data_IF_560264211473
#
_entry.id   IF_560264211473
#
_cell.length_a   1.000
_cell.length_b   1.000
_cell.length_c   1.000
_cell.angle_alpha   90.00
_cell.angle_beta   90.00
_cell.angle_gamma   90.00
#
_symmetry.space_group_name_H-M   'P 1'
#
loop_
_entity.id
_entity.type
_entity.pdbx_description
1 polymer ?
#
# COMPACT_ATOMS: atom_id res chain seq x y z
N UNK A 1 8.60 -31.12 -53.60
CA UNK A 1 8.24 -30.58 -54.81
C UNK A 1 9.25 -29.38 -55.06
N UNK A 2 10.70 -29.62 -55.64
CA UNK A 2 11.64 -28.61 -56.05
C UNK A 2 11.24 -27.87 -56.94
N UNK A 3 11.63 -26.25 -56.13
CA UNK A 3 11.70 -25.12 -57.06
C UNK A 3 12.80 -24.64 -57.21
N UNK A 4 13.65 -25.14 -57.85
CA UNK A 4 15.13 -24.62 -58.36
C UNK A 4 14.63 -23.26 -59.04
N UNK A 5 15.90 -22.30 -58.61
CA UNK A 5 15.55 -20.72 -59.39
C UNK A 5 15.10 -19.76 -59.07
N UNK A 6 15.82 -19.58 -57.89
CA UNK A 6 14.94 -17.92 -57.55
C UNK A 6 16.43 -16.88 -57.16
N UNK A 7 16.77 -16.52 -58.62
CA UNK A 7 18.19 -15.91 -58.53
C UNK A 7 18.22 -14.42 -57.36
N UNK A 8 17.19 -13.96 -57.37
CA UNK A 8 17.08 -13.13 -56.23
C UNK A 8 17.32 -12.89 -55.02
N UNK A 9 17.51 -14.72 -54.26
CA UNK A 9 17.86 -15.08 -53.32
C UNK A 9 19.46 -14.74 -52.87
N UNK A 10 20.30 -15.40 -54.34
CA UNK A 10 21.65 -14.84 -54.45
C UNK A 10 22.16 -13.45 -54.30
N UNK A 11 21.42 -12.88 -54.99
CA UNK A 11 21.97 -11.66 -55.31
C UNK A 11 21.78 -10.65 -54.09
N UNK A 12 20.83 -10.80 -53.39
CA UNK A 12 20.70 -10.43 -51.83
C UNK A 12 21.10 -10.47 -50.53
N UNK A 13 22.50 -11.99 -50.69
CA UNK A 13 22.71 -12.35 -49.53
C UNK A 13 24.19 -12.73 -49.49
N UNK A 14 24.70 -12.66 -50.92
CA UNK A 14 26.10 -12.75 -50.85
C UNK A 14 26.74 -11.56 -51.48
N UNK A 15 27.30 -10.81 -51.07
CA UNK A 15 28.59 -9.75 -51.12
C UNK A 15 29.76 -10.24 -50.38
N UNK A 16 30.48 -10.32 -51.89
CA UNK A 16 31.79 -11.05 -51.35
C UNK A 16 32.38 -9.98 -50.25
N UNK A 17 32.92 -11.06 -48.52
CA UNK A 17 34.07 -10.28 -48.30
C UNK A 17 33.98 -9.67 -47.05
N UNK A 18 33.20 -10.28 -45.35
CA UNK A 18 33.52 -10.03 -44.52
C UNK A 18 33.42 -11.08 -43.57
N UNK A 19 34.64 -11.09 -42.41
CA UNK A 19 34.78 -12.27 -41.70
C UNK A 19 34.02 -12.06 -40.46
N UNK A 20 33.13 -12.08 -40.14
CA UNK A 20 32.38 -11.78 -38.33
C UNK A 20 30.76 -12.29 -38.79
N UNK A 21 30.25 -12.93 -37.83
CA UNK A 21 28.94 -13.18 -37.70
C UNK A 21 27.87 -11.94 -37.53
N UNK A 22 26.83 -11.39 -38.32
CA UNK A 22 26.03 -10.70 -38.15
C UNK A 22 24.65 -11.11 -38.18
N UNK A 23 23.97 -10.96 -36.58
CA UNK A 23 22.27 -11.16 -37.14
C UNK A 23 21.46 -10.27 -37.51
N UNK A 24 20.63 -10.99 -38.31
CA UNK A 24 20.12 -10.18 -39.39
C UNK A 24 18.51 -10.54 -39.29
N UNK A 25 17.53 -9.76 -38.53
CA UNK A 25 15.77 -10.21 -38.45
C UNK A 25 16.05 -9.57 -39.96
N UNK A 26 15.00 -10.42 -40.63
CA UNK A 26 13.95 -11.15 -41.98
C UNK A 26 12.56 -10.97 -41.65
N UNK A 27 12.23 -10.26 -42.26
CA UNK A 27 10.76 -10.10 -42.12
C UNK A 27 9.88 -10.75 -43.15
N UNK A 28 9.27 -11.80 -43.30
CA UNK A 28 8.82 -12.51 -43.96
C UNK A 28 7.02 -11.94 -44.19
N UNK A 29 6.48 -11.58 -45.29
CA UNK A 29 5.08 -10.96 -45.77
C UNK A 29 4.64 -12.48 -46.00
N UNK A 30 3.43 -13.24 -45.51
CA UNK A 30 2.87 -14.01 -45.95
C UNK A 30 1.81 -12.91 -46.60
N UNK A 31 1.48 -13.33 -47.81
CA UNK A 31 -0.09 -12.94 -48.53
C UNK A 31 -1.12 -14.08 -48.20
N UNK A 32 -2.31 -13.83 -47.68
CA UNK A 32 -3.41 -14.18 -47.12
C UNK A 32 -4.72 -12.78 -47.68
N UNK A 33 -5.15 -13.43 -48.55
CA UNK A 33 -6.15 -13.09 -49.60
C UNK A 33 -7.56 -12.34 -48.68
N UNK A 34 -7.96 -10.96 -49.71
CA UNK A 34 -9.62 -10.38 -48.65
C UNK A 34 -10.16 -10.11 -47.97
N UNK A 35 -10.27 -9.28 -47.32
CA UNK A 35 -11.13 -9.22 -46.03
C UNK A 35 -10.10 -8.48 -44.98
N UNK A 36 -10.76 -7.06 -44.79
CA UNK A 36 -10.07 -6.15 -43.53
C UNK A 36 -9.28 -6.91 -42.49
N UNK A 37 -8.45 -7.13 -42.02
CA UNK A 37 -7.88 -7.17 -40.53
C UNK A 37 -5.93 -6.89 -41.00
N UNK A 38 -5.22 -6.07 -39.67
CA UNK A 38 -4.24 -5.64 -40.43
C UNK A 38 -3.44 -7.08 -40.05
N UNK A 39 -2.04 -7.45 -41.46
CA UNK A 39 -1.36 -8.16 -41.69
C UNK A 39 -0.95 -8.56 -40.62
N UNK A 40 -0.56 -9.73 -40.19
CA UNK A 40 0.51 -10.25 -39.22
C UNK A 40 1.90 -9.90 -40.30
N UNK A 41 2.61 -9.40 -39.49
CA UNK A 41 4.43 -9.62 -39.40
C UNK A 41 4.87 -10.74 -38.32
N UNK A 42 5.51 -11.82 -39.45
CA UNK A 42 6.38 -12.51 -38.34
C UNK A 42 8.15 -12.31 -38.63
N UNK A 43 8.65 -11.99 -37.54
CA UNK A 43 9.97 -11.78 -37.82
C UNK A 43 10.58 -13.37 -37.21
N UNK A 44 10.99 -13.59 -37.85
CA UNK A 44 12.10 -14.99 -37.77
C UNK A 44 13.27 -15.00 -37.32
N UNK A 45 13.97 -15.08 -36.21
CA UNK A 45 15.40 -14.79 -35.58
C UNK A 45 16.04 -16.42 -36.20
N UNK A 46 17.14 -16.46 -37.25
CA UNK A 46 18.04 -17.53 -37.21
C UNK A 46 19.50 -17.73 -36.95
N UNK A 47 19.72 -18.33 -36.26
CA UNK A 47 21.48 -18.25 -36.21
C UNK A 47 21.97 -19.33 -36.91
N UNK A 48 22.47 -18.98 -37.78
CA UNK A 48 23.71 -19.68 -38.49
C UNK A 48 24.95 -19.85 -37.58
N UNK A 49 25.29 -21.19 -37.41
CA UNK A 49 26.45 -21.42 -36.83
C UNK A 49 26.73 -22.35 -38.17
N UNK A 50 28.32 -21.98 -38.09
CA UNK A 50 29.34 -22.59 -39.22
C UNK A 50 29.56 -23.91 -38.97
N UNK A 51 29.00 -25.03 -39.48
CA UNK A 51 29.69 -26.34 -39.40
C UNK A 51 31.31 -26.78 -40.14
N UNK A 52 32.23 -27.30 -39.11
CA UNK A 52 33.58 -27.38 -39.29
C UNK A 52 33.62 -29.32 -39.69
N UNK A 53 33.07 -29.17 -40.77
CA UNK A 53 34.00 -30.12 -41.06
C UNK A 53 33.78 -30.25 -42.57
N UNK A 54 35.24 -30.55 -43.65
CA UNK A 54 34.98 -31.23 -45.00
C UNK A 54 34.45 -32.32 -45.52
N UNK A 55 33.82 -32.16 -46.47
CA UNK A 55 33.27 -32.85 -47.76
C UNK A 55 32.44 -33.48 -48.09
N UNK A 56 31.46 -33.31 -48.96
CA UNK A 56 30.35 -34.15 -49.34
C UNK A 56 29.00 -33.49 -48.65
N UNK A 57 28.02 -33.56 -50.05
CA UNK A 57 26.81 -33.00 -49.72
C UNK A 57 25.60 -33.96 -49.09
N UNK A 58 25.11 -33.78 -48.29
CA UNK A 58 23.70 -34.22 -47.45
C UNK A 58 23.38 -33.48 -46.00
N UNK A 59 22.73 -32.88 -46.08
CA UNK A 59 21.86 -32.55 -44.58
C UNK A 59 20.34 -33.62 -44.98
N UNK A 60 20.46 -34.21 -43.32
CA UNK A 60 19.06 -34.88 -43.21
C UNK A 60 18.98 -33.74 -42.24
N UNK A 61 17.15 -33.27 -42.50
CA UNK A 61 17.03 -32.56 -41.32
C UNK A 61 16.20 -33.14 -40.17
N UNK A 62 16.87 -33.40 -39.13
CA UNK A 62 16.32 -33.92 -37.69
C UNK A 62 14.89 -32.74 -37.07
N UNK A 63 14.28 -33.33 -37.22
CA UNK A 63 12.82 -32.44 -36.80
C UNK A 63 12.91 -33.16 -35.42
N UNK A 64 13.70 -32.21 -34.33
CA UNK A 64 13.49 -32.07 -32.88
C UNK A 64 12.49 -30.72 -32.94
N UNK A 65 11.23 -31.12 -32.24
CA UNK A 65 9.91 -30.96 -32.08
C UNK A 65 10.94 -29.33 -30.91
N UNK A 66 11.09 -28.01 -31.23
CA UNK A 66 11.17 -27.11 -30.74
C UNK A 66 9.54 -26.42 -29.82
N UNK A 67 9.46 -26.77 -28.52
CA UNK A 67 8.35 -26.63 -28.08
C UNK A 67 8.15 -24.63 -28.27
N UNK A 68 7.11 -24.61 -29.54
CA UNK A 68 7.15 -23.33 -29.50
C UNK A 68 6.35 -22.50 -27.88
N UNK A 69 7.18 -21.74 -27.44
CA UNK A 69 7.11 -20.94 -26.53
C UNK A 69 6.33 -19.71 -27.22
N UNK A 70 5.43 -19.55 -27.15
CA UNK A 70 4.27 -18.68 -26.99
C UNK A 70 4.88 -17.69 -26.27
N UNK A 71 5.30 -16.82 -26.23
CA UNK A 71 6.03 -15.69 -25.66
C UNK A 71 4.87 -14.47 -26.11
N UNK A 72 3.92 -14.44 -24.59
CA UNK A 72 2.75 -13.55 -24.98
C UNK A 72 3.11 -12.26 -25.39
N UNK A 73 3.32 -11.67 -26.50
CA UNK A 73 3.72 -10.29 -26.90
C UNK A 73 2.99 -9.16 -26.03
N UNK A 74 2.94 -9.09 -25.05
CA UNK A 74 2.23 -7.72 -24.39
C UNK A 74 2.14 -6.89 -25.60
N UNK A 75 1.36 -6.37 -26.21
CA UNK A 75 1.03 -5.22 -26.56
C UNK A 75 0.80 -4.24 -25.82
N UNK A 76 2.27 -3.44 -25.55
CA UNK A 76 2.83 -2.16 -24.67
C UNK A 76 1.55 -1.27 -24.55
N UNK A 77 0.53 -1.26 -23.67
CA UNK A 77 -0.44 -0.04 -23.59
C UNK A 77 0.63 1.14 -23.82
N UNK A 78 -0.19 2.19 -24.60
CA UNK A 78 0.52 3.48 -24.70
C UNK A 78 0.99 3.53 -23.57
N UNK A 79 2.25 4.11 -23.29
CA UNK A 79 2.45 5.13 -21.66
C UNK A 79 1.88 5.85 -21.70
N UNK A 80 0.04 6.26 -20.63
CA UNK A 80 0.31 6.78 -19.95
C UNK A 80 0.40 7.57 -18.70
N UNK A 81 1.73 8.52 -19.05
CA UNK A 81 2.26 9.18 -17.82
C UNK A 81 1.39 8.95 -16.61
N UNK A 82 1.98 8.87 -15.42
CA UNK A 82 1.26 8.42 -14.28
C UNK A 82 0.65 9.85 -13.69
N UNK A 83 1.28 10.79 -13.86
CA UNK A 83 1.31 11.87 -13.58
C UNK A 83 -0.27 12.94 -14.34
N UNK A 84 -0.81 12.29 -15.21
CA UNK A 84 -1.54 13.08 -16.06
C UNK A 84 -3.01 12.36 -16.35
N UNK A 85 -3.13 11.44 -15.29
CA UNK A 85 -4.82 11.06 -15.06
C UNK A 85 -5.84 12.02 -14.77
N UNK A 86 -6.76 12.61 -15.49
CA UNK A 86 -7.78 12.85 -15.25
C UNK A 86 -8.69 12.77 -14.72
N UNK A 87 -8.52 13.11 -12.94
CA UNK A 87 -9.22 12.72 -12.00
C UNK A 87 -11.05 13.04 -12.23
N UNK A 88 -11.44 12.15 -12.37
CA UNK A 88 -13.44 12.93 -12.26
C UNK A 88 -13.69 13.56 -11.44
N UNK A 89 -14.14 15.11 -11.29
CA UNK A 89 -14.67 15.73 -9.95
C UNK A 89 -16.03 15.68 -10.27
N UNK A 90 -17.05 16.18 -9.38
CA UNK A 90 -18.36 16.19 -9.43
C UNK A 90 -18.40 18.22 -10.73
N UNK A 91 -17.35 18.68 -10.59
CA UNK A 91 -17.72 19.76 -11.66
C UNK A 91 -17.51 19.51 -12.77
N UNK A 92 -16.75 18.24 -13.31
CA UNK A 92 -16.23 17.58 -14.80
C UNK A 92 -17.79 16.92 -15.44
N UNK A 93 -18.87 16.87 -14.26
CA UNK A 93 -19.61 16.12 -14.37
C UNK A 93 -20.90 17.09 -14.92
N UNK A 94 -21.98 16.69 -16.47
CA UNK A 94 -22.91 17.67 -16.69
C UNK A 94 -24.12 17.01 -17.44
N UNK A 95 -24.96 17.32 -17.67
CA UNK A 95 -26.02 16.75 -18.54
C UNK A 95 -25.45 16.50 -19.46
N UNK A 96 -24.95 17.91 -20.89
CA UNK A 96 -24.42 17.33 -21.47
C UNK A 96 -23.20 16.53 -22.16
N UNK A 97 -22.27 16.36 -20.84
CA UNK A 97 -21.64 15.06 -21.07
C UNK A 97 -22.47 13.67 -21.27
N UNK A 98 -23.34 13.18 -20.24
CA UNK A 98 -24.05 12.59 -20.30
C UNK A 98 -24.44 11.85 -21.81
N UNK A 99 -25.27 13.17 -22.57
CA UNK A 99 -25.52 12.93 -24.02
C UNK A 99 -24.64 12.79 -24.68
N UNK A 100 -23.37 13.44 -24.90
CA UNK A 100 -22.57 13.34 -25.76
C UNK A 100 -21.89 11.91 -25.57
N UNK A 101 -21.52 11.28 -24.46
CA UNK A 101 -20.67 9.85 -24.06
C UNK A 101 -21.82 9.17 -24.90
N UNK A 102 -23.25 9.49 -24.54
CA UNK A 102 -24.23 8.30 -24.83
C UNK A 102 -24.44 8.27 -26.81
N UNK A 103 -24.26 9.89 -27.05
CA UNK A 103 -24.62 9.11 -28.78
C UNK A 103 -23.31 9.03 -29.20
N UNK A 104 -21.97 9.07 -28.41
CA UNK A 104 -20.42 8.52 -28.95
C UNK A 104 -21.11 6.94 -29.20
N UNK A 105 -21.52 6.32 -28.51
CA UNK A 105 -21.57 4.92 -28.46
C UNK A 105 -22.75 4.08 -29.52
N UNK A 106 -22.63 3.29 -30.05
CA UNK A 106 -23.51 2.82 -31.53
C UNK A 106 -25.02 2.23 -30.56
N UNK A 107 -24.62 1.20 -29.18
CA UNK A 107 -25.66 0.58 -29.20
C UNK A 107 -26.23 1.33 -28.14
N UNK A 108 -26.13 2.56 -27.19
CA UNK A 108 -26.69 3.95 -27.02
C UNK A 108 -27.22 4.66 -27.97
N UNK A 109 -26.99 5.10 -29.17
CA UNK A 109 -27.50 5.61 -30.36
C UNK A 109 -28.81 4.95 -30.48
N UNK A 110 -29.21 3.26 -30.94
CA UNK A 110 -30.44 3.12 -30.73
C UNK A 110 -31.43 3.31 -29.97
N UNK A 111 -30.87 3.16 -29.03
CA UNK A 111 -31.71 3.21 -27.81
C UNK A 111 -31.91 4.47 -27.26
N UNK A 112 -31.29 5.24 -27.92
CA UNK A 112 -31.90 6.98 -27.74
C UNK A 112 -33.07 7.42 -28.85
N UNK A 113 -32.69 6.94 -30.04
CA UNK A 113 -33.51 7.41 -30.87
C UNK A 113 -34.82 6.37 -30.83
N UNK A 114 -34.81 4.95 -30.15
CA UNK A 114 -36.49 3.91 -30.40
C UNK A 114 -36.95 4.30 -29.20
N UNK A 115 -35.91 4.63 -27.88
CA UNK A 115 -36.92 5.51 -26.74
C UNK A 115 -36.55 6.29 -26.14
N UNK A 116 -35.25 6.92 -25.75
CA UNK A 116 -34.88 7.98 -24.53
C UNK A 116 -35.62 9.12 -24.82
N UNK A 117 -35.66 9.39 -26.44
CA UNK A 117 -35.94 10.63 -27.13
C UNK A 117 -37.25 10.93 -27.01
N UNK A 118 -38.29 9.81 -27.09
CA UNK A 118 -39.69 9.89 -27.09
C UNK A 118 -39.90 9.24 -25.07
N UNK A 119 -39.37 9.23 -24.32
CA UNK A 119 -39.41 9.13 -23.01
C UNK A 119 -40.07 7.85 -22.42
N UNK A 120 -40.15 6.74 -23.51
CA UNK A 120 -40.60 5.45 -23.03
C UNK A 120 -39.69 4.76 -22.10
N UNK A 121 -40.71 4.19 -21.54
CA UNK A 121 -40.00 3.00 -20.04
C UNK A 121 -38.79 2.24 -20.73
N UNK A 122 -37.43 2.50 -19.80
CA UNK A 122 -36.43 1.54 -20.15
C UNK A 122 -36.09 0.27 -19.30
N UNK A 123 -36.01 -0.76 -19.88
CA UNK A 123 -35.89 -2.15 -19.41
C UNK A 123 -34.60 -2.37 -18.57
N UNK A 124 -34.57 -3.02 -17.43
CA UNK A 124 -32.85 -3.19 -16.81
C UNK A 124 -31.74 -3.67 -17.43
N UNK A 125 -31.96 -4.32 -18.30
CA UNK A 125 -30.71 -4.33 -19.50
C UNK A 125 -30.35 -3.22 -20.21
N UNK A 126 -30.90 -2.30 -20.70
CA UNK A 126 -30.65 -1.13 -21.59
C UNK A 126 -30.07 -0.17 -20.46
N UNK A 127 -31.13 -0.37 -18.90
CA UNK A 127 -30.01 0.60 -17.51
C UNK A 127 -28.85 0.14 -17.65
N UNK A 128 -28.49 -0.67 -17.63
CA UNK A 128 -27.05 -1.79 -17.36
C UNK A 128 -25.96 -1.32 -18.46
N UNK A 129 -26.62 -1.47 -19.82
CA UNK A 129 -25.80 -0.57 -21.10
C UNK A 129 -25.33 1.22 -20.76
N UNK A 130 -26.08 1.57 -20.38
CA UNK A 130 -26.09 3.44 -20.32
C UNK A 130 -24.87 3.22 -19.02
N UNK A 131 -25.17 2.54 -18.18
CA UNK A 131 -24.51 2.60 -16.71
C UNK A 131 -23.04 1.51 -17.29
N UNK A 132 -22.88 0.89 -18.17
CA UNK A 132 -21.37 0.09 -18.68
C UNK A 132 -20.70 1.49 -19.33
N UNK A 133 -21.30 2.30 -20.17
CA UNK A 133 -20.80 3.08 -21.51
C UNK A 133 -20.63 4.42 -20.75
N UNK A 134 -21.27 4.72 -19.79
CA UNK A 134 -21.13 6.18 -18.81
C UNK A 134 -19.84 5.40 -17.77
N UNK A 135 -19.71 5.09 -16.76
CA UNK A 135 -18.80 4.73 -16.14
C UNK A 135 -17.68 3.66 -16.45
N UNK A 136 -17.38 3.38 -17.63
CA UNK A 136 -16.47 2.86 -18.84
C UNK A 136 -15.75 4.01 -19.21
N UNK A 137 -16.10 5.09 -19.93
CA UNK A 137 -15.70 6.19 -20.18
C UNK A 137 -15.10 7.09 -19.09
N UNK A 138 -15.71 7.24 -17.78
CA UNK A 138 -15.95 8.38 -16.85
C UNK A 138 -14.70 7.71 -15.81
N UNK A 139 -14.70 6.17 -15.49
CA UNK A 139 -14.01 5.78 -14.51
C UNK A 139 -12.96 4.28 -14.40
N UNK A 140 -12.58 4.01 -15.89
CA UNK A 140 -11.58 2.81 -15.88
C UNK A 140 -10.75 3.48 -15.68
N UNK A 141 -9.98 4.63 -15.66
CA UNK A 141 -8.44 4.74 -15.77
C UNK A 141 -8.20 5.40 -14.40
N UNK A 142 -9.27 5.87 -13.39
CA UNK A 142 -9.25 5.58 -12.35
C UNK A 142 -9.38 4.43 -11.85
N UNK A 143 -9.75 3.25 -12.08
CA UNK A 143 -9.77 2.11 -11.26
C UNK A 143 -8.74 1.45 -11.82
N UNK A 144 -7.96 1.42 -12.76
CA UNK A 144 -6.68 1.02 -12.84
C UNK A 144 -5.59 1.30 -12.45
N UNK A 145 -5.61 3.04 -11.88
CA UNK A 145 -4.65 3.43 -11.05
C UNK A 145 -5.13 3.12 -9.83
N UNK A 146 -6.18 2.89 -9.32
CA UNK A 146 -6.67 2.62 -7.99
C UNK A 146 -6.83 3.86 -7.50
N UNK A 147 -7.21 5.11 -7.66
CA UNK A 147 -7.78 6.03 -7.43
C UNK A 147 -9.73 6.21 -6.90
N UNK A 148 -10.01 6.16 -5.84
CA UNK A 148 -11.30 6.24 -5.28
C UNK A 148 -11.91 6.80 -5.76
N UNK A 149 -13.51 6.32 -6.19
CA UNK A 149 -14.44 7.21 -6.63
C UNK A 149 -15.25 7.33 -5.85
N UNK A 150 -15.86 8.97 -5.21
CA UNK A 150 -16.29 9.67 -4.20
C UNK A 150 -18.16 9.44 -3.93
N UNK A 151 -18.55 8.91 -2.79
CA UNK A 151 -19.92 8.91 -3.04
C UNK A 151 -20.38 10.13 -3.71
N UNK A 152 -20.02 11.55 -3.73
CA UNK A 152 -20.62 12.60 -3.94
C UNK A 152 -20.41 12.54 -5.76
N UNK A 153 -19.05 11.96 -6.63
CA UNK A 153 -19.29 11.95 -7.77
C UNK A 153 -20.61 10.88 -8.17
N UNK A 154 -20.44 10.14 -7.50
CA UNK A 154 -21.71 8.88 -7.68
C UNK A 154 -22.96 9.57 -7.88
N UNK A 155 -23.26 10.53 -6.61
CA UNK A 155 -24.42 10.81 -6.60
C UNK A 155 -25.16 12.12 -8.13
N UNK A 156 -23.72 12.90 -7.68
CA UNK A 156 -23.35 13.83 -9.39
C UNK A 156 -23.84 12.83 -10.96
N UNK A 157 -23.03 12.28 -10.98
CA UNK A 157 -23.35 11.08 -12.15
C UNK A 157 -25.06 10.60 -12.39
N UNK A 158 -25.34 10.12 -11.31
CA UNK A 158 -27.01 10.03 -11.00
C UNK A 158 -27.55 10.63 -11.41
N UNK A 159 -27.70 11.88 -10.84
CA UNK A 159 -28.36 13.41 -11.19
C UNK A 159 -28.36 13.94 -12.95
N UNK A 160 -27.46 13.99 -13.18
CA UNK A 160 -27.15 13.82 -14.75
C UNK A 160 -27.45 12.90 -15.22
N UNK A 161 -27.51 12.05 -15.27
CA UNK A 161 -28.13 10.73 -16.01
C UNK A 161 -29.56 11.28 -16.12
N UNK A 162 -30.06 11.55 -15.00
CA UNK A 162 -31.77 12.08 -15.23
C UNK A 162 -32.30 13.21 -15.42
N UNK A 163 -31.45 14.10 -15.23
CA UNK A 163 -31.09 15.22 -16.24
C UNK A 163 -31.29 15.56 -17.29
N UNK A 164 -30.50 14.32 -18.31
CA UNK A 164 -30.30 14.46 -19.31
C UNK A 164 -31.15 13.36 -20.03
N UNK A 165 -31.59 12.56 -19.80
CA UNK A 165 -32.83 11.53 -20.03
C UNK A 165 -34.36 11.56 -18.52
N UNK A 166 -35.27 12.07 -18.66
CA UNK A 166 -36.10 11.83 -17.25
C UNK A 166 -36.95 10.71 -17.22
N UNK A 167 -36.99 10.00 -18.40
CA UNK A 167 -37.51 8.64 -18.00
C UNK A 167 -36.66 7.58 -17.60
N UNK A 168 -35.61 8.29 -16.97
CA UNK A 168 -34.39 7.34 -16.34
C UNK A 168 -34.69 6.94 -15.37
N UNK A 169 -35.52 8.13 -14.55
CA UNK A 169 -35.54 8.26 -13.20
C UNK A 169 -36.48 7.43 -12.06
N UNK A 170 -36.06 6.81 -11.15
CA UNK A 170 -37.71 6.30 -10.53
C UNK A 170 -38.57 7.00 -9.91
N UNK A 171 -39.89 6.12 -10.46
CA UNK A 171 -41.00 6.67 -10.30
C UNK A 171 -41.40 6.06 -8.66
N UNK A 172 -41.60 7.01 -7.75
CA UNK A 172 -41.68 6.58 -5.83
C UNK A 172 -41.89 7.30 -5.31
N UNK A 173 -42.97 7.02 -4.47
CA UNK A 173 -42.88 8.03 -3.22
C UNK A 173 -42.00 8.25 -2.24
N UNK A 174 -41.05 9.02 -2.08
CA UNK A 174 -39.85 9.15 -1.30
C UNK A 174 -38.70 8.99 -1.77
N UNK A 175 -38.64 8.22 -2.80
CA UNK A 175 -37.10 7.91 -3.62
C UNK A 175 -36.84 8.72 -4.18
N UNK A 176 -35.42 9.31 -4.31
CA UNK A 176 -34.71 10.53 -5.08
C UNK A 176 -34.94 9.61 -6.57
N UNK A 177 -34.97 10.50 -7.72
CA UNK A 177 -35.16 10.50 -9.10
C UNK A 177 -34.15 9.68 -9.46
N UNK A 178 -32.64 9.89 -8.60
CA UNK A 178 -31.69 9.08 -9.49
C UNK A 178 -31.11 7.89 -8.35
N UNK A 179 -32.20 7.05 -7.54
CA UNK A 179 -31.67 6.15 -6.70
C UNK A 179 -31.42 4.98 -7.28
N UNK A 180 -32.04 4.55 -8.40
CA UNK A 180 -31.47 3.32 -9.40
C UNK A 180 -30.18 3.18 -10.14
N UNK A 181 -29.91 4.38 -9.73
CA UNK A 181 -28.33 4.64 -10.45
C UNK A 181 -27.48 4.87 -9.48
N UNK A 182 -27.93 5.53 -8.29
CA UNK A 182 -26.99 5.47 -7.23
C UNK A 182 -28.44 6.17 -6.13
N UNK A 183 -27.77 5.11 -4.87
CA UNK A 183 -28.46 5.72 -3.16
C UNK A 183 -27.80 5.27 -2.56
N UNK A 184 -27.21 6.82 -2.10
CA UNK A 184 -26.44 6.51 -0.79
C UNK A 184 -27.25 6.18 0.50
N UNK A 185 -26.53 4.87 0.64
CA UNK A 185 -27.36 3.91 1.95
C UNK A 185 -28.65 3.07 1.69
N UNK A 186 -29.21 2.82 0.54
CA UNK A 186 -30.42 2.73 0.11
C UNK A 186 -31.44 3.75 0.57
N UNK A 187 -30.96 5.05 1.42
CA UNK A 187 -31.93 6.09 1.68
C UNK A 187 -32.28 5.77 2.93
N UNK A 188 -31.30 4.66 3.81
CA UNK A 188 -31.23 4.49 5.27
C UNK A 188 -30.29 5.83 6.11
N UNK A 189 -29.87 5.83 7.20
CA UNK A 189 -29.11 6.75 7.46
C UNK A 189 -27.20 6.22 7.87
N UNK A 190 -27.46 4.49 7.38
CA UNK A 190 -25.95 3.87 7.10
C UNK A 190 -26.97 2.48 6.65
N UNK A 191 -25.43 2.14 6.39
CA UNK A 191 -25.64 0.60 5.33
C UNK A 191 -25.03 1.18 4.18
N UNK A 192 -24.76 -0.23 2.86
CA UNK A 192 -24.28 -0.49 1.88
C UNK A 192 -25.05 1.06 0.79
N UNK A 193 -24.16 1.49 0.10
CA UNK A 193 -24.86 2.18 -1.25
C UNK A 193 -25.40 0.83 -1.68
N UNK A 194 -26.35 1.60 -2.71
CA UNK A 194 -27.07 0.49 -3.50
C UNK A 194 -26.86 1.63 -5.20
N UNK A 195 -27.96 0.98 -6.21
CA UNK A 195 -27.79 1.34 -7.61
C UNK A 195 -26.42 0.88 -8.35
N UNK A 196 -26.87 1.21 -9.67
CA UNK A 196 -26.07 0.53 -11.05
C UNK A 196 -24.82 0.84 -11.39
N UNK A 197 -24.48 2.18 -10.63
CA UNK A 197 -22.89 2.61 -10.68
C UNK A 197 -22.40 2.36 -9.70
N UNK A 198 -22.43 2.02 -8.47
CA UNK A 198 -21.86 1.79 -7.06
C UNK A 198 -21.62 0.06 -7.82
N UNK A 199 -22.68 -0.95 -8.52
CA UNK A 199 -22.64 -2.13 -8.54
C UNK A 199 -21.58 -2.38 -9.78
N UNK A 200 -21.58 -1.26 -10.77
CA UNK A 200 -20.49 -1.77 -11.68
C UNK A 200 -19.07 -1.25 -11.56
N UNK A 201 -18.49 -0.26 -10.67
CA UNK A 201 -17.53 -0.07 -9.61
C UNK A 201 -17.00 -1.05 -9.28
N UNK A 202 -17.83 -1.59 -8.61
CA UNK A 202 -17.37 -2.93 -7.31
C UNK A 202 -16.67 -4.15 -8.60
N UNK A 203 -17.75 -4.04 -9.58
CA UNK A 203 -17.55 -5.40 -10.51
C UNK A 203 -15.87 -4.76 -11.15
N UNK A 204 -16.21 -3.61 -11.59
CA UNK A 204 -14.87 -3.44 -12.36
C UNK A 204 -13.48 -2.78 -11.89
N UNK A 205 -13.90 -2.99 -10.36
CA UNK A 205 -12.18 -2.90 -9.35
C UNK A 205 -11.83 -4.48 -9.10
N UNK A 206 -12.88 -5.67 -9.15
CA UNK A 206 -12.09 -7.12 -9.20
C UNK A 206 -11.38 -7.29 -10.25
N UNK A 207 -11.12 -6.46 -11.65
CA UNK A 207 -10.17 -6.78 -13.15
C UNK A 207 -9.27 -5.53 -12.75
N UNK A 208 -9.29 -4.91 -11.47
CA UNK A 208 -7.56 -3.82 -11.71
C UNK A 208 -6.77 -4.57 -12.03
N UNK A 209 -5.43 -3.87 -11.89
CA UNK A 209 -3.97 -4.53 -12.02
C UNK A 209 -3.99 -5.48 -10.77
N UNK A 210 -3.30 -6.22 -10.90
CA UNK A 210 -2.99 -6.70 -8.83
C UNK A 210 -1.79 -6.06 -8.33
N UNK A 211 -1.31 -4.83 -8.47
CA UNK A 211 -0.47 -4.09 -7.73
C UNK A 211 -1.51 -3.61 -7.05
N UNK A 212 -3.00 -2.78 -7.53
CA UNK A 212 -3.66 -1.92 -7.50
C UNK A 212 -5.24 -2.12 -7.11
N UNK A 213 -5.16 -3.70 -7.39
CA UNK A 213 -6.83 -4.36 -7.16
C UNK A 213 -6.34 -4.30 -5.50
N UNK A 214 -7.38 -3.76 -4.77
CA UNK A 214 -8.41 -4.15 -3.56
C UNK A 214 -8.20 -5.61 -3.54
N UNK A 215 -7.63 -6.55 -3.53
CA UNK A 215 -8.01 -7.62 -2.78
C UNK A 215 -8.91 -7.92 -2.40
N UNK A 216 -10.17 -8.28 -3.09
CA UNK A 216 -11.36 -9.22 -2.12
C UNK A 216 -10.42 -10.18 -2.00
N UNK A 217 -9.82 -10.08 -0.19
CA UNK A 217 -9.43 -11.03 0.85
C UNK A 217 -10.62 -11.81 0.87
N UNK A 218 -10.22 -13.35 0.38
CA UNK A 218 -11.00 -14.56 1.31
C UNK A 218 -10.46 -14.75 2.61
N UNK A 219 -10.55 -13.66 3.49
CA UNK A 219 -10.55 -13.70 5.01
C UNK A 219 -12.27 -13.60 5.14
N UNK A 220 -12.38 -14.98 5.61
CA UNK A 220 -14.09 -14.85 6.44
C UNK A 220 -14.05 -13.95 7.36
N UNK A 221 -14.04 -12.80 7.16
CA UNK A 221 -14.59 -11.89 7.54
C UNK A 221 -15.97 -11.12 7.16
N UNK A 222 -16.99 -10.81 8.13
CA UNK A 222 -18.11 -10.47 7.75
C UNK A 222 -18.01 -9.28 7.99
N UNK A 223 -17.29 -8.04 7.23
CA UNK A 223 -17.55 -6.56 7.41
C UNK A 223 -19.07 -6.33 7.89
N UNK A 224 -18.90 -5.59 8.73
CA UNK A 224 -20.43 -4.79 8.99
C UNK A 224 -20.40 -4.04 7.73
N UNK A 225 -21.69 -3.26 7.40
CA UNK A 225 -21.57 -2.20 6.27
C UNK A 225 -21.18 -0.84 6.86
N UNK A 226 -21.14 -0.81 8.29
CA UNK A 226 -20.72 0.14 8.84
C UNK A 226 -18.92 0.68 8.81
N UNK A 227 -18.14 -0.78 8.93
CA UNK A 227 -16.74 -0.75 8.59
C UNK A 227 -16.43 -0.34 7.46
N UNK A 228 -17.29 -1.59 6.17
CA UNK A 228 -17.04 -0.99 4.53
C UNK A 228 -17.28 0.31 4.23
N UNK A 229 -18.19 0.93 4.92
CA UNK A 229 -18.19 2.92 4.51
C UNK A 229 -17.53 3.44 5.11
N UNK A 230 -16.74 3.10 6.20
CA UNK A 230 -15.94 3.85 7.08
C UNK A 230 -14.63 3.72 6.50
N UNK A 231 -14.13 2.48 5.99
CA UNK A 231 -12.93 2.10 4.99
C UNK A 231 -13.17 2.64 3.82
N UNK A 232 -14.06 3.17 3.33
CA UNK A 232 -14.41 3.59 1.69
C UNK A 232 -14.13 5.30 2.50
N UNK A 233 -14.47 5.63 3.87
CA UNK A 233 -14.83 6.90 3.70
C UNK A 233 -12.98 7.61 4.10
N UNK A 234 -11.93 6.68 4.65
CA UNK A 234 -10.77 6.64 5.05
C UNK A 234 -10.27 6.67 3.80
N UNK A 235 -10.62 5.89 2.85
CA UNK A 235 -9.77 5.53 1.54
C UNK A 235 -9.64 7.10 1.11
N UNK A 236 -10.63 7.90 1.16
CA UNK A 236 -10.61 9.14 0.37
C UNK A 236 -10.36 10.15 1.30
N UNK A 237 -10.20 9.95 2.38
CA UNK A 237 -9.30 11.22 2.75
C UNK A 237 -8.07 11.49 3.16
N UNK A 238 -7.57 12.89 3.21
CA UNK A 238 -6.14 13.06 2.98
C UNK A 238 -5.88 13.93 4.41
N UNK A 239 -4.31 14.04 4.59
CA UNK A 239 -3.86 14.17 5.65
C UNK A 239 -3.85 15.48 6.01
N UNK A 240 -5.16 16.27 5.75
CA UNK A 240 -5.64 17.69 6.34
C UNK A 240 -6.56 17.51 7.30
N UNK A 241 -7.15 16.05 6.43
CA UNK A 241 -8.92 15.89 7.28
C UNK A 241 -8.65 16.24 8.71
N UNK A 242 -10.00 16.41 9.05
CA UNK A 242 -10.65 16.74 10.51
C UNK A 242 -10.23 15.53 11.47
N UNK A 243 -9.61 15.73 12.60
CA UNK A 243 -8.95 14.52 13.40
C UNK A 243 -10.40 13.96 14.15
N UNK A 244 -11.31 14.83 14.30
CA UNK A 244 -12.57 13.51 15.28
C UNK A 244 -13.22 13.04 14.04
N UNK A 245 -13.75 13.72 12.62
CA UNK A 245 -13.62 12.85 11.85
C UNK A 245 -13.26 11.54 11.63
N UNK A 246 -11.69 11.35 11.42
CA UNK A 246 -11.42 10.34 11.11
C UNK A 246 -11.40 9.28 11.88
N UNK A 247 -10.60 9.95 13.68
CA UNK A 247 -10.93 9.08 15.20
C UNK A 247 -12.03 8.23 14.70
N UNK A 248 -13.32 9.12 14.37
CA UNK A 248 -14.43 8.09 14.71
C UNK A 248 -14.77 6.75 13.51
N UNK A 249 -13.84 7.30 12.51
CA UNK A 249 -13.83 6.32 11.48
C UNK A 249 -12.93 5.19 11.68
N UNK A 250 -11.74 5.61 12.13
CA UNK A 250 -10.28 4.33 12.75
C UNK A 250 -11.70 3.53 13.56
N UNK A 251 -12.09 4.74 14.82
CA UNK A 251 -13.17 3.28 15.78
C UNK A 251 -13.68 2.64 15.36
N UNK A 252 -14.81 2.90 14.30
CA UNK A 252 -15.42 1.97 13.69
C UNK A 252 -14.62 0.30 12.98
N UNK A 253 -13.64 1.05 12.20
CA UNK A 253 -12.69 0.34 11.35
C UNK A 253 -11.75 -0.53 12.64
N UNK A 254 -11.79 -0.47 13.75
CA UNK A 254 -11.06 -1.39 15.05
C UNK A 254 -10.62 -2.68 14.21
N UNK A 255 -12.43 -3.47 14.39
CA UNK A 255 -11.90 -4.83 14.27
C UNK A 255 -11.61 -5.54 13.52
N UNK A 256 -11.88 -4.89 12.04
CA UNK A 256 -11.11 -4.69 10.96
C UNK A 256 -9.34 -4.89 10.98
N UNK A 257 -9.27 -3.65 11.18
CA UNK A 257 -7.73 -3.61 11.65
C UNK A 257 -7.19 -4.82 12.41
N UNK A 258 -7.82 -4.95 13.69
CA UNK A 258 -7.31 -6.06 14.22
C UNK A 258 -6.85 -7.55 13.46
N UNK A 259 -7.76 -8.02 12.73
CA UNK A 259 -7.43 -9.03 11.92
C UNK A 259 -6.95 -8.68 10.65
N UNK A 260 -5.93 -7.41 10.11
CA UNK A 260 -5.35 -7.21 9.25
C UNK A 260 -3.88 -7.51 10.27
N UNK A 261 -3.64 -7.67 11.56
CA UNK A 261 -2.39 -7.69 12.34
C UNK A 261 -2.20 -9.04 12.42
N UNK A 262 -2.28 -10.15 11.75
CA UNK A 262 -1.95 -11.32 11.19
C UNK A 262 -0.77 -11.77 11.12
N UNK A 263 -0.31 -12.69 11.38
CA UNK A 263 0.98 -13.31 11.36
C UNK A 263 2.05 -13.37 10.10
N UNK A 264 0.99 -12.85 9.29
CA UNK A 264 1.09 -13.47 7.47
C UNK A 264 1.65 -11.76 6.84
N UNK A 265 1.07 -10.89 7.52
CA UNK A 265 0.39 -9.58 7.23
C UNK A 265 1.56 -8.63 7.85
N UNK A 266 3.02 -8.05 7.00
CA UNK A 266 3.88 -7.57 7.66
C UNK A 266 2.93 -5.82 7.92
N UNK A 267 4.04 -4.95 8.67
CA UNK A 267 3.98 -3.77 9.06
C UNK A 267 3.25 -3.01 8.15
N UNK A 268 3.85 -2.76 6.87
CA UNK A 268 3.65 -2.38 5.80
C UNK A 268 2.48 -2.41 5.43
N UNK A 269 1.95 -3.53 5.33
CA UNK A 269 0.17 -3.94 4.94
C UNK A 269 -0.94 -2.95 5.45
N UNK A 270 -0.88 -2.98 6.91
CA UNK A 270 -1.31 -2.63 7.74
C UNK A 270 -1.62 -0.84 7.39
N UNK A 271 -0.21 -0.38 6.96
CA UNK A 271 -0.35 1.35 7.06
C UNK A 271 -0.13 1.24 5.62
N UNK A 272 -0.46 0.63 4.47
CA UNK A 272 -1.02 0.49 3.29
C UNK A 272 -2.13 0.90 3.27
N UNK A 273 -2.99 0.19 4.02
CA UNK A 273 -4.77 0.25 3.97
C UNK A 273 -5.15 1.38 5.11
N UNK A 274 -4.29 1.85 5.94
CA UNK A 274 -4.61 2.99 7.01
C UNK A 274 -3.72 3.38 7.20
N UNK A 275 -2.95 4.79 5.96
CA UNK A 275 -2.09 5.54 6.38
C UNK A 275 -2.48 6.70 7.60
N UNK A 276 -3.45 6.22 8.22
CA UNK A 276 -4.15 7.40 9.17
C UNK A 276 -4.10 7.16 10.40
N UNK A 277 -3.08 5.89 10.69
CA UNK A 277 -2.55 5.60 11.83
C UNK A 277 -1.28 6.64 11.99
N UNK A 278 -0.47 7.13 10.95
CA UNK A 278 0.39 7.71 11.35
C UNK A 278 0.46 9.34 11.07
N UNK A 279 -0.99 9.50 10.54
CA UNK A 279 -1.48 10.94 10.66
C UNK A 279 -1.88 11.42 12.42
N UNK A 280 -1.30 13.10 12.69
CA UNK A 280 -1.96 13.81 13.43
C UNK A 280 -0.58 13.27 14.64
N UNK A 281 0.46 13.16 14.42
CA UNK A 281 1.78 12.75 15.20
C UNK A 281 1.55 11.35 15.76
N UNK A 282 1.53 11.54 17.46
CA UNK A 282 1.60 9.88 17.93
C UNK A 282 0.22 9.76 18.34
N UNK A 283 -0.81 10.55 18.33
CA UNK A 283 -1.95 10.33 19.05
C UNK A 283 -3.08 9.24 18.34
N UNK A 284 -2.78 9.20 17.15
CA UNK A 284 -3.17 8.29 16.60
C UNK A 284 -2.84 6.48 16.94
N UNK A 285 -1.34 6.70 16.98
CA UNK A 285 -1.05 5.55 17.61
C UNK A 285 -1.22 4.81 18.64
N UNK A 286 -0.99 6.06 19.68
CA UNK A 286 -1.63 5.95 21.26
C UNK A 286 -3.09 5.23 21.23
N UNK A 287 -3.93 6.20 20.68
CA UNK A 287 -5.24 5.85 20.57
C UNK A 287 -5.71 4.43 20.01
N UNK A 288 -4.84 3.92 19.16
CA UNK A 288 -5.30 2.38 18.71
C UNK A 288 -4.72 1.39 19.92
N UNK A 289 -3.36 2.10 20.17
CA UNK A 289 -2.78 1.21 21.34
C UNK A 289 -3.83 0.76 22.42
N UNK A 290 -4.46 1.87 22.85
CA UNK A 290 -5.40 1.65 24.24
C UNK A 290 -6.28 0.83 23.76
N UNK A 291 -7.17 1.10 22.30
CA UNK A 291 -8.28 -0.14 22.03
C UNK A 291 -7.69 -1.42 21.92
N UNK A 292 -6.52 -1.75 21.53
CA UNK A 292 -5.74 -2.99 21.60
C UNK A 292 -5.53 -3.52 23.09
N UNK A 293 -5.72 -2.28 24.37
CA UNK A 293 -5.24 -3.11 25.56
C UNK A 293 -6.38 -2.03 26.70
N UNK A 294 -7.42 -2.28 26.37
CA UNK A 294 -8.56 -1.51 27.16
C UNK A 294 -8.44 -1.81 28.73
N UNK A 295 -7.79 -3.17 29.33
CA UNK A 295 -8.30 -3.31 30.60
C UNK A 295 -6.74 -3.23 31.26
N UNK A 296 -5.57 -2.62 30.67
CA UNK A 296 -4.52 -3.02 31.16
C UNK A 296 -4.15 -1.98 32.46
N UNK A 297 -3.44 -2.47 33.45
CA UNK A 297 -3.12 -1.87 34.19
C UNK A 297 -1.75 -2.09 34.59
N UNK A 298 -1.40 -1.12 34.39
CA UNK A 298 0.48 -1.32 34.12
C UNK A 298 0.36 -0.40 35.43
N UNK A 299 1.88 -0.03 35.52
CA UNK A 299 2.84 0.39 36.73
C UNK A 299 3.37 2.13 36.45
N UNK A 300 2.85 2.32 34.91
CA UNK A 300 3.51 3.68 34.60
C UNK A 300 4.41 3.40 32.73
N UNK A 301 4.87 4.72 32.84
CA UNK A 301 5.75 4.64 30.66
C UNK A 301 7.60 4.50 32.09
N UNK A 302 8.24 4.35 30.78
CA UNK A 302 10.00 4.91 31.05
C UNK A 302 9.57 6.22 32.11
N UNK A 303 9.36 7.41 31.70
CA UNK A 303 9.74 8.20 32.25
C UNK A 303 9.39 8.39 34.00
N UNK A 304 8.37 7.11 34.13
CA UNK A 304 7.34 7.11 35.83
C UNK A 304 8.50 6.72 36.60
N UNK A 305 10.13 5.40 35.69
CA UNK A 305 10.26 4.70 36.41
C UNK A 305 11.76 5.01 36.01
N UNK A 306 11.93 6.17 35.50
CA UNK A 306 13.48 6.60 35.29
C UNK A 306 14.18 6.72 36.47
N UNK A 307 13.76 7.62 37.99
CA UNK A 307 14.63 7.69 38.94
C UNK A 307 14.61 5.93 39.44
N UNK A 308 14.25 5.70 39.77
CA UNK A 308 14.49 3.96 39.82
C UNK A 308 15.69 3.13 38.87
N UNK A 309 15.74 3.78 37.83
CA UNK A 309 16.59 3.26 36.95
C UNK A 309 17.45 3.43 36.99
N UNK A 310 18.12 4.80 37.03
CA UNK A 310 19.07 5.45 37.46
C UNK A 310 19.67 5.05 38.65
N UNK A 311 19.31 4.54 39.11
CA UNK A 311 19.90 3.62 40.71
C UNK A 311 20.54 2.12 40.24
N UNK A 312 20.79 1.79 39.06
CA UNK A 312 21.42 0.83 38.51
C UNK A 312 22.43 0.86 38.41
N UNK A 313 23.51 0.07 38.69
CA UNK A 313 25.13 -0.28 38.88
C UNK A 313 25.71 0.11 37.50
N UNK A 314 25.02 0.39 36.48
CA UNK A 314 25.90 0.56 35.03
C UNK A 314 25.38 2.24 35.31
N UNK A 315 27.02 3.18 34.40
CA UNK A 315 27.23 3.92 34.36
C UNK A 315 27.62 4.47 32.95
N UNK A 316 26.83 5.80 32.69
CA UNK A 316 26.34 6.12 31.22
C UNK A 316 26.02 7.58 31.38
N UNK A 317 27.31 8.26 32.08
CA UNK A 317 27.60 9.80 32.39
C UNK A 317 27.61 10.74 31.32
N UNK A 318 28.24 10.22 29.89
CA UNK A 318 28.45 10.93 28.85
C UNK A 318 27.13 11.25 27.98
N UNK A 319 25.89 10.30 28.70
CA UNK A 319 24.60 10.96 27.44
C UNK A 319 24.23 12.15 28.68
N UNK A 320 23.38 13.01 27.75
CA UNK A 320 22.99 14.17 28.71
C UNK A 320 21.31 14.12 29.30
N UNK A 321 20.80 13.27 28.28
CA UNK A 321 19.24 12.88 28.97
C UNK A 321 19.23 12.08 29.90
N UNK A 322 19.08 12.09 30.99
CA UNK A 322 18.54 10.85 31.80
C UNK A 322 17.89 9.85 31.46
N UNK A 323 16.34 9.93 30.77
CA UNK A 323 15.91 9.14 30.27
C UNK A 323 16.58 8.02 29.41
N UNK A 324 17.26 8.45 28.48
CA UNK A 324 18.02 7.80 27.97
C UNK A 324 19.05 6.62 28.65
N UNK A 325 19.88 7.40 29.64
CA UNK A 325 20.51 6.46 30.29
C UNK A 325 19.81 5.20 31.31
N UNK A 326 18.52 5.61 31.64
CA UNK A 326 17.67 4.80 32.80
C UNK A 326 17.62 3.72 31.41
N UNK A 327 17.18 3.88 30.25
CA UNK A 327 17.02 2.76 29.75
C UNK A 327 18.36 2.24 29.10
N UNK A 328 19.21 2.89 29.07
CA UNK A 328 20.97 1.83 29.07
C UNK A 328 20.98 1.08 29.86
N UNK A 329 20.98 1.79 31.29
CA UNK A 329 21.24 0.67 32.30
C UNK A 329 20.36 -0.53 32.35
N UNK A 330 19.13 -0.26 31.99
CA UNK A 330 17.61 -1.38 31.92
C UNK A 330 18.20 -2.19 30.86
N UNK A 331 18.81 -1.96 29.82
CA UNK A 331 19.14 -2.82 28.54
C UNK A 331 20.47 -3.34 28.91
N UNK A 332 21.54 -3.02 30.05
CA UNK A 332 22.56 -3.38 30.25
C UNK A 332 22.10 -4.58 31.44
N UNK A 333 21.19 -4.19 32.42
CA UNK A 333 20.20 -5.26 33.63
C UNK A 333 20.04 -6.39 33.11
N UNK A 334 19.45 -6.36 31.78
CA UNK A 334 18.55 -7.52 30.91
C UNK A 334 19.35 -8.11 30.18
N UNK A 335 20.51 -7.39 29.76
CA UNK A 335 21.60 -8.19 28.63
C UNK A 335 22.78 -8.41 29.80
N UNK A 336 23.03 -9.85 30.43
CA UNK A 336 24.22 -9.98 31.44
C UNK A 336 25.38 -9.92 30.02
N UNK A 337 26.05 -8.83 30.65
CA UNK A 337 27.08 -8.16 29.68
C UNK A 337 28.15 -9.56 29.48
N UNK A 338 27.83 -9.63 27.55
CA UNK A 338 29.20 -10.90 27.02
C UNK A 338 29.13 -10.38 25.62
N UNK A 339 28.63 -9.38 24.95
CA UNK A 339 28.27 -9.44 23.36
C UNK A 339 28.28 -7.62 23.17
N UNK A 340 29.28 -7.07 23.74
CA UNK A 340 29.67 -5.53 23.33
C UNK A 340 30.80 -6.22 22.25
N UNK A 341 30.49 -6.46 21.20
CA UNK A 341 31.89 -6.80 20.46
C UNK A 341 32.92 -5.25 20.31
N UNK A 342 33.82 -5.45 20.33
CA UNK A 342 34.97 -4.97 20.31
C UNK A 342 34.51 -4.33 18.57
N UNK A 343 34.60 -3.32 18.18
CA UNK A 343 34.46 -2.68 16.80
C UNK A 343 33.63 -3.42 15.95
N UNK A 344 32.52 -2.48 16.08
CA UNK A 344 30.95 -2.86 14.63
C UNK A 344 31.93 -2.24 13.21
N UNK A 345 31.82 -3.01 12.29
CA UNK A 345 31.61 -2.71 10.90
C UNK A 345 31.03 -0.85 10.43
N UNK A 346 30.22 -0.39 11.37
CA UNK A 346 29.43 0.87 11.19
C UNK A 346 29.99 2.29 11.73
N UNK A 347 31.37 1.88 12.35
CA UNK A 347 31.73 3.28 12.45
C UNK A 347 31.85 3.96 13.40
N UNK A 348 30.33 3.97 14.21
CA UNK A 348 30.00 4.56 15.63
C UNK A 348 30.43 3.28 16.83
N UNK A 349 31.00 4.51 17.80
CA UNK A 349 31.30 4.05 18.92
C UNK A 349 30.85 3.22 19.89
N UNK A 350 31.26 2.17 20.66
CA UNK A 350 30.12 0.74 21.03
C UNK A 350 29.11 1.36 22.05
N UNK A 351 29.26 2.53 22.48
CA UNK A 351 28.05 2.95 23.14
C UNK A 351 26.99 3.33 22.46
N UNK A 352 27.22 3.68 21.42
CA UNK A 352 26.21 4.59 20.46
C UNK A 352 25.75 3.62 19.29
N UNK A 353 26.59 2.24 19.45
CA UNK A 353 25.82 1.43 18.53
C UNK A 353 25.08 0.23 19.62
N UNK A 354 25.29 0.08 20.85
CA UNK A 354 24.25 -0.22 21.52
C UNK A 354 22.97 0.54 21.86
N UNK A 355 22.99 1.54 22.22
CA UNK A 355 21.88 2.92 22.20
C UNK A 355 21.16 2.21 20.48
N UNK A 356 22.18 2.84 19.95
CA UNK A 356 20.76 2.28 18.34
C UNK A 356 20.12 1.51 18.31
N UNK A 357 19.79 0.63 18.60
CA UNK A 357 18.68 -0.41 19.18
C UNK A 357 17.46 0.33 18.87
N UNK A 358 17.71 1.50 19.87
CA UNK A 358 16.42 2.14 20.10
C UNK A 358 16.40 3.35 19.87
N UNK A 359 17.44 4.16 20.09
CA UNK A 359 18.05 5.66 19.78
C UNK A 359 18.50 6.03 18.99
N UNK A 360 18.86 6.77 18.16
CA UNK A 360 19.92 6.86 16.87
C UNK A 360 20.34 8.95 17.50
N UNK A 361 21.72 9.44 17.11
CA UNK A 361 21.80 10.59 16.91
C UNK A 361 22.31 11.05 15.96
N UNK A 362 21.06 11.95 15.12
CA UNK A 362 21.67 12.89 13.96
C UNK A 362 23.38 13.68 13.35
N UNK A 363 23.55 12.71 12.87
CA UNK A 363 24.92 13.05 12.39
C UNK A 363 25.28 14.47 11.95
N UNK A 364 26.36 15.33 11.96
CA UNK A 364 26.65 16.54 12.05
C UNK A 364 26.77 16.63 10.34
N UNK A 365 25.85 17.87 9.95
CA UNK A 365 25.77 18.38 8.74
C UNK A 365 24.97 18.06 7.63
N UNK A 366 24.24 16.75 8.12
CA UNK A 366 22.90 15.74 7.69
C UNK A 366 21.51 16.66 7.82
N UNK A 367 20.68 16.74 6.83
CA UNK A 367 19.40 16.98 7.17
C UNK A 367 18.21 15.79 7.73
N UNK A 368 17.11 15.93 8.40
CA UNK A 368 16.61 15.16 9.03
C UNK A 368 16.29 14.07 8.13
N UNK A 369 15.48 14.46 7.09
CA UNK A 369 14.84 13.43 5.74
C UNK A 369 15.89 12.60 5.05
N UNK A 370 16.95 13.43 4.63
CA UNK A 370 18.27 12.76 4.44
C UNK A 370 18.49 11.45 5.44
N UNK A 371 18.99 11.88 6.58
CA UNK A 371 19.44 10.78 7.59
C UNK A 371 18.62 10.06 7.90
N UNK A 372 17.10 10.24 7.83
CA UNK A 372 15.78 9.25 8.02
C UNK A 372 16.07 8.14 7.06
N UNK A 373 16.57 8.52 5.50
CA UNK A 373 16.43 7.76 4.46
C UNK A 373 17.48 6.55 4.17
N UNK A 374 18.70 7.30 5.27
CA UNK A 374 19.99 6.59 5.02
C UNK A 374 20.70 6.07 6.35
N UNK A 375 19.70 6.08 7.27
CA UNK A 375 20.30 5.76 8.21
C UNK A 375 20.17 4.05 7.67
N UNK A 376 21.09 3.11 8.56
CA UNK A 376 21.34 1.57 8.26
C UNK A 376 20.42 1.04 9.20
N UNK A 377 19.43 0.24 8.73
CA UNK A 377 18.46 -0.90 9.78
C UNK A 377 17.49 -0.47 9.49
N UNK A 378 16.23 -1.23 10.06
CA UNK A 378 14.95 -1.52 9.54
C UNK A 378 14.07 -0.33 10.89
N UNK A 379 12.96 0.37 10.58
CA UNK A 379 12.47 1.23 11.82
C UNK A 379 11.32 -0.21 12.27
N UNK A 380 10.40 0.11 13.56
CA UNK A 380 10.51 1.77 14.28
C UNK A 380 12.15 1.92 14.75
N UNK A 381 12.27 2.95 14.91
CA UNK A 381 13.49 3.64 16.33
C UNK A 381 13.43 4.98 16.31
N UNK A 382 14.30 5.82 17.01
CA UNK A 382 14.01 6.74 17.40
C UNK A 382 15.33 7.85 17.16
N UNK A 383 15.25 8.96 16.68
CA UNK A 383 16.56 9.74 16.56
C UNK A 383 15.75 11.30 17.39
N UNK A 384 17.49 11.53 17.55
CA UNK A 384 17.65 12.97 18.30
C UNK A 384 18.30 13.28 17.44
N UNK A 385 17.29 14.98 17.13
CA UNK A 385 18.41 15.61 15.82
C UNK A 385 18.81 16.92 17.08
N UNK A 386 19.99 15.98 17.45
CA UNK A 386 20.94 17.01 18.28
C UNK A 386 22.93 16.08 17.98
N UNK A 387 23.62 16.10 18.47
CA UNK A 387 25.35 15.76 18.36
C UNK A 387 24.85 14.36 19.14
N UNK A 388 25.69 13.41 19.13
CA UNK A 388 25.66 11.94 19.45
C UNK A 388 26.01 12.05 21.03
N UNK A 389 24.74 11.66 22.07
CA UNK A 389 24.89 12.19 23.53
C UNK A 389 24.10 12.96 23.91
N UNK A 390 23.77 14.35 23.20
CA UNK A 390 23.42 15.40 23.44
C UNK A 390 21.21 15.25 23.63
N UNK A 391 21.30 15.69 24.19
CA UNK A 391 19.83 16.76 24.10
C UNK A 391 19.11 17.19 22.79
N UNK A 392 17.89 16.99 22.58
CA UNK A 392 17.48 17.75 21.46
C UNK A 392 15.97 17.57 21.29
N UNK A 393 15.51 17.66 20.14
CA UNK A 393 14.17 16.82 19.62
C UNK A 393 14.11 15.61 19.13
N UNK A 394 13.27 14.88 19.35
CA UNK A 394 13.19 13.58 19.29
C UNK A 394 12.33 13.34 18.41
N UNK A 395 12.30 12.02 17.54
CA UNK A 395 11.47 11.68 16.29
C UNK A 395 11.23 9.99 16.51
N UNK A 396 10.08 9.55 16.58
CA UNK A 396 9.52 8.43 16.38
C UNK A 396 9.57 8.10 14.83
N UNK A 397 10.73 7.21 14.33
CA UNK A 397 11.22 6.80 13.00
C UNK A 397 10.06 5.57 12.87
N UNK A 398 8.62 5.48 12.41
CA UNK A 398 8.05 4.16 11.70
C UNK A 398 7.49 4.61 10.72
N UNK A 399 8.01 3.28 9.49
CA UNK A 399 8.04 3.18 8.14
C UNK A 399 8.62 4.14 7.91
N UNK A 400 7.81 5.04 6.55
CA UNK A 400 8.39 6.29 5.96
C UNK A 400 8.42 7.49 6.50
N UNK A 401 7.80 7.73 7.94
CA UNK A 401 7.56 8.97 8.74
C UNK A 401 8.41 9.11 10.06
N UNK A 402 8.94 10.02 9.94
CA UNK A 402 9.37 11.14 11.03
C UNK A 402 8.14 11.76 11.87
N UNK A 403 7.56 11.41 12.87
CA UNK A 403 6.73 11.36 14.11
C UNK A 403 7.01 12.74 14.79
N UNK A 404 7.30 13.92 15.01
CA UNK A 404 7.61 14.50 16.20
C UNK A 404 7.06 14.13 17.63
N UNK A 405 7.85 13.91 18.72
CA UNK A 405 8.11 13.78 19.72
C UNK A 405 8.36 14.82 20.76
N UNK A 406 8.53 15.87 20.49
CA UNK A 406 8.95 17.02 20.65
C UNK A 406 10.36 16.51 22.24
N UNK A 407 10.83 17.28 23.00
CA UNK A 407 12.21 17.41 23.84
C UNK A 407 11.90 16.18 24.81
N UNK A 408 11.01 15.28 24.80
CA UNK A 408 10.94 14.17 25.86
C UNK A 408 10.80 12.66 25.18
N UNK A 409 12.14 12.28 26.05
CA UNK A 409 12.89 10.81 24.84
C UNK A 409 11.82 9.79 25.74
N UNK A 410 11.35 10.15 26.87
CA UNK A 410 10.43 9.25 27.24
C UNK A 410 8.64 9.15 26.44
N UNK A 411 8.19 10.16 26.19
CA UNK A 411 7.53 10.20 24.89
C UNK A 411 7.77 9.13 24.05
N UNK A 412 8.63 9.65 22.64
CA UNK A 412 9.28 9.08 21.80
C UNK A 412 9.40 7.98 22.12
N UNK A 413 9.74 7.72 23.83
CA UNK A 413 9.81 5.84 23.63
C UNK A 413 8.58 5.11 24.04
N UNK A 414 7.41 5.59 25.01
CA UNK A 414 6.48 5.21 24.32
C UNK A 414 5.56 5.24 22.90
N UNK A 415 6.10 5.88 22.00
CA UNK A 415 5.33 5.96 21.07
C UNK A 415 5.63 4.59 20.12
N UNK A 416 7.30 4.71 20.34
CA UNK A 416 8.03 3.31 19.67
C UNK A 416 7.57 2.32 20.03
N UNK A 417 7.19 2.37 21.40
CA UNK A 417 7.32 0.56 22.12
C UNK A 417 5.62 0.24 21.79
N UNK A 418 4.83 1.38 21.78
CA UNK A 418 3.00 1.38 21.26
C UNK A 418 3.25 0.63 19.89
N UNK A 419 3.93 1.34 18.66
CA UNK A 419 4.60 1.22 17.36
C UNK A 419 4.36 -0.22 16.80
N UNK A 420 5.45 -0.62 17.88
CA UNK A 420 6.14 -2.08 17.80
C UNK A 420 4.54 -3.35 17.76
N UNK A 421 3.59 -3.07 18.51
CA UNK A 421 2.61 -3.56 18.92
C UNK A 421 1.53 -3.33 17.91
N UNK A 422 1.04 -2.08 18.09
CA UNK A 422 0.03 -1.35 16.49
C UNK A 422 0.58 -2.19 14.92
N UNK A 423 1.78 -2.35 14.77
CA UNK A 423 1.90 -2.47 13.65
C UNK A 423 2.37 -4.06 13.65
N UNK A 424 2.51 -4.41 14.23
CA UNK A 424 2.97 -5.88 14.38
C UNK A 424 4.68 -5.85 14.44
N UNK A 425 5.25 -5.22 13.84
CA UNK A 425 6.49 -5.10 13.86
C UNK A 425 7.22 -6.24 14.19
N UNK A 426 8.65 -7.33 13.64
CA UNK A 426 9.52 -8.13 14.14
C UNK A 426 10.12 -7.24 15.06
N UNK A 427 10.49 -8.14 16.49
CA UNK A 427 11.14 -7.71 17.07
C UNK A 427 12.58 -8.17 17.20
N UNK A 428 13.75 -7.34 16.60
CA UNK A 428 15.15 -8.11 16.96
C UNK A 428 14.92 -8.67 17.96
N UNK A 429 16.17 -9.70 18.23
CA UNK A 429 16.45 -10.14 19.72
C UNK A 429 16.88 -9.50 20.37
N UNK A 430 17.86 -7.77 20.27
CA UNK A 430 18.19 -7.52 21.13
C UNK A 430 17.29 -5.97 21.52
N UNK A 431 16.62 -6.28 20.77
CA UNK A 431 15.50 -5.09 21.50
C UNK A 431 14.26 -5.94 22.32
N UNK A 432 14.13 -7.49 22.28
CA UNK A 432 13.35 -8.30 22.87
C UNK A 432 12.73 -8.03 24.19
N UNK A 433 14.34 -8.62 24.57
CA UNK A 433 14.15 -8.08 26.53
C UNK A 433 13.35 -6.98 27.40
N UNK A 434 14.25 -5.73 26.56
CA UNK A 434 12.77 -4.67 26.70
C UNK A 434 11.54 -4.46 26.36
N UNK A 435 11.34 -4.90 25.20
CA UNK A 435 9.96 -4.51 24.97
C UNK A 435 9.19 -5.64 25.71
N UNK A 436 9.55 -6.90 26.14
CA UNK A 436 9.02 -8.08 27.16
C UNK A 436 8.68 -6.80 28.92
N UNK A 437 9.97 -6.36 28.99
CA UNK A 437 9.74 -5.59 30.23
C UNK A 437 9.00 -4.89 30.19
N UNK A 438 8.43 -3.77 29.32
CA UNK A 438 7.56 -2.76 28.76
C UNK A 438 6.29 -3.32 29.17
N UNK A 439 6.13 -4.54 28.20
CA UNK A 439 4.87 -5.45 28.38
C UNK A 439 4.01 -5.65 29.82
N UNK A 440 4.85 -5.91 30.70
CA UNK A 440 4.87 -6.10 32.15
C UNK A 440 4.63 -4.73 32.80
N UNK A 441 5.12 -3.60 32.64
CA UNK A 441 5.12 -2.28 32.92
C UNK A 441 3.77 -1.44 32.26
N UNK A 442 3.10 -1.72 31.08
CA UNK A 442 2.06 -1.61 30.76
C UNK A 442 0.83 -2.18 31.12
N UNK A 443 1.21 -3.08 31.64
CA UNK A 443 0.40 -4.41 32.28
C UNK A 443 -0.69 -4.98 30.72
N UNK A 444 0.24 -5.39 29.80
CA UNK A 444 -0.33 -5.95 29.06
C UNK A 444 0.04 -7.78 28.94
N UNK A 445 0.60 -7.82 29.58
CA UNK A 445 1.19 -9.09 30.12
C UNK A 445 1.31 -9.08 31.97
N UNK A 446 1.16 -10.66 32.64
CA UNK A 446 1.23 -10.61 33.72
C UNK A 446 2.39 -11.19 34.07
N UNK A 447 3.26 -11.86 33.33
CA UNK A 447 4.64 -12.50 33.60
C UNK A 447 5.50 -12.88 32.02
N UNK A 448 6.47 -12.46 31.97
CA UNK A 448 7.68 -12.71 30.61
C UNK A 448 8.13 -14.32 31.15
N UNK A 449 8.42 -14.83 29.99
CA UNK A 449 9.10 -16.38 30.01
C UNK A 449 10.56 -16.13 30.52
N UNK A 450 11.07 -14.82 30.15
CA UNK A 450 12.97 -14.87 30.74
C UNK A 450 12.41 -14.20 32.38
N UNK A 451 13.45 -14.83 32.99
CA UNK A 451 13.11 -14.91 34.34
C UNK A 451 14.05 -12.99 34.87
N UNK A 452 15.46 -13.33 34.09
CA UNK A 452 15.77 -11.71 34.37
C UNK A 452 14.59 -10.47 33.70
N UNK A 453 13.83 -11.10 33.00
CA UNK A 453 12.89 -9.50 32.98
C UNK A 453 12.20 -9.50 34.09
N UNK A 454 11.24 -10.61 34.73
CA UNK A 454 10.54 -11.04 35.66
C UNK A 454 11.37 -10.32 36.59
N UNK A 455 12.52 -10.84 37.35
CA UNK A 455 13.59 -10.09 38.15
C UNK A 455 13.57 -8.49 38.42
N UNK A 456 13.35 -8.08 37.01
CA UNK A 456 13.33 -6.62 37.03
C UNK A 456 12.75 -6.09 37.17
N UNK A 457 11.57 -6.57 36.84
CA UNK A 457 10.02 -6.15 37.05
C UNK A 457 9.80 -5.83 38.33
N UNK A 458 9.92 -6.96 39.10
CA UNK A 458 9.85 -7.28 40.62
C UNK A 458 10.43 -6.22 41.26
N UNK A 459 12.08 -6.08 41.19
CA UNK A 459 12.04 -4.77 41.77
C UNK A 459 11.73 -3.37 41.56
N UNK A 460 11.43 -3.30 40.04
CA UNK A 460 10.42 -2.03 39.82
C UNK A 460 8.83 -1.77 40.12
N UNK A 461 8.28 -2.97 40.25
CA UNK A 461 7.07 -2.83 40.75
C UNK A 461 6.94 -2.34 42.22
N UNK A 462 8.12 -3.48 43.26
CA UNK A 462 7.90 -2.85 44.50
C UNK A 462 8.78 -1.39 44.81
N UNK A 463 9.70 -1.03 43.86
CA UNK A 463 10.14 0.50 44.44
C UNK A 463 8.74 1.46 43.89
N UNK A 464 7.76 1.51 42.65
CA UNK A 464 6.85 2.02 42.23
C UNK A 464 5.52 2.04 43.34
N UNK A 465 5.58 0.78 44.44
CA UNK A 465 4.74 0.54 45.36
C UNK A 465 4.54 1.27 46.49
N UNK A 466 5.98 1.54 46.26
CA UNK A 466 6.61 2.58 47.80
C UNK A 466 6.66 3.91 47.69
N UNK A 467 6.48 4.42 46.23
CA UNK A 467 6.42 5.91 45.93
C UNK A 467 4.30 6.77 46.04
N UNK A 468 4.20 5.69 46.06
CA UNK A 468 2.42 5.32 45.90
C UNK A 468 1.93 5.68 46.94
N UNK A 469 2.46 5.02 48.26
CA UNK A 469 1.95 4.54 50.25
C UNK A 469 2.93 5.81 50.37
#
# INVERSE_FOLDING_TARGET
MCHSNDQTFQDTYLRSGDSQPKRQKVAVQKRVGSGSKPAHQTTVELDVVPCGCSGGGGYEAAVDDPEIKIEEVALEKPDVDPLNAKIVTENDLSREMVIDILRGDLACQRLIRDKLAYGASVANKEKSLICRTLCAQLFTTMIEQGIPISSEVKIKLAQCIVAAYPCLGTQGNGVPPEADWFWKHGGQSKGEHTGKIQVWIRNAQTRAPASVRRKRRGTNLNLTDDEANAIEELSLADDQADYRKVNQLMVTTFAYRQNLRGPKTGPSHLCAEFPQLLWYGPLMIEEEFDRMYPNRSGIGTLSSITSFCLMLNHAYDEIACETVQALMKVMAELTLQGNIRKESSSGLSPVEEYASIFIRWQQPDTDLDYFVENVPGDPPYIVCSALPFSEGQYFAVIMNSAIDCGFSFGRAFDVLLKAYKVFNFPVSGRAKKVLELFDLIYGIQGHSRLCNVNKLFEKISKAASRLLN
#
